data_IF_608728223369
#
_entry.id   IF_608728223369
#
_cell.length_a   1.000
_cell.length_b   1.000
_cell.length_c   1.000
_cell.angle_alpha   90.00
_cell.angle_beta   90.00
_cell.angle_gamma   90.00
#
_symmetry.space_group_name_H-M   'P 1'
#
loop_
_entity.id
_entity.type
_entity.pdbx_description
1 polymer ?
#
# COMPACT_ATOMS: atom_id res chain seq x y z
N UNK A 1 -5.17 -0.34 15.56
CA UNK A 1 -5.53 -0.75 14.42
C UNK A 1 -4.80 0.31 13.57
N UNK A 2 -4.76 -0.15 12.39
CA UNK A 2 -4.01 0.91 11.21
C UNK A 2 -5.07 0.74 10.07
N UNK A 3 -5.46 1.75 9.81
CA UNK A 3 -6.66 2.14 8.20
C UNK A 3 -5.88 2.89 7.10
N UNK A 4 -5.89 2.07 6.13
CA UNK A 4 -5.46 2.80 4.80
C UNK A 4 -6.86 2.69 3.70
N UNK A 5 -7.27 3.98 3.63
CA UNK A 5 -8.40 3.99 2.50
C UNK A 5 -8.05 4.88 1.25
N UNK A 6 -8.55 4.60 0.37
CA UNK A 6 -8.37 5.21 -1.13
C UNK A 6 -6.69 5.51 -1.76
N UNK A 7 -6.00 4.79 -0.76
CA UNK A 7 -4.48 4.96 -1.30
C UNK A 7 -3.97 5.06 -3.20
N UNK A 8 -3.42 6.25 -2.87
CA UNK A 8 -3.01 6.82 -4.73
C UNK A 8 -1.96 7.44 -4.57
N UNK A 9 -0.93 6.69 -5.25
CA UNK A 9 0.30 7.57 -5.76
C UNK A 9 0.76 7.00 -6.88
N UNK A 10 1.50 8.37 -7.56
CA UNK A 10 2.07 8.46 -8.55
C UNK A 10 3.35 9.09 -8.74
N UNK A 11 4.27 8.55 -9.72
CA UNK A 11 5.75 8.94 -9.54
C UNK A 11 5.72 9.59 -11.13
N UNK A 12 5.71 10.75 -11.75
CA UNK A 12 5.55 11.51 -13.05
C UNK A 12 4.49 10.68 -13.51
N UNK A 13 4.65 10.25 -14.87
CA UNK A 13 3.72 9.15 -15.50
C UNK A 13 3.02 8.10 -15.16
N UNK A 14 3.97 7.01 -14.01
CA UNK A 14 3.63 5.91 -12.92
C UNK A 14 3.10 6.05 -11.97
N UNK A 15 1.74 5.55 -11.99
CA UNK A 15 0.40 5.06 -10.94
C UNK A 15 1.36 4.08 -10.58
N UNK A 16 1.97 3.94 -9.12
CA UNK A 16 2.51 2.87 -8.22
C UNK A 16 1.60 2.45 -7.39
N UNK A 17 0.66 3.35 -6.77
CA UNK A 17 -0.53 2.67 -6.16
C UNK A 17 -1.96 3.30 -6.94
N UNK A 18 -2.58 2.46 -7.10
CA UNK A 18 -4.30 2.97 -7.22
C UNK A 18 -4.89 2.11 -7.01
N UNK A 19 -6.02 2.88 -5.59
CA UNK A 19 -7.01 2.53 -4.80
C UNK A 19 -6.59 1.67 -3.88
N UNK A 20 -5.97 2.02 -3.19
CA UNK A 20 -5.27 0.56 -2.30
C UNK A 20 -6.00 0.55 -0.96
N UNK A 21 -6.80 -0.22 -0.46
CA UNK A 21 -7.25 -0.13 1.00
C UNK A 21 -6.94 -1.55 1.84
N UNK A 22 -6.53 -0.73 2.92
CA UNK A 22 -6.30 -2.22 3.75
C UNK A 22 -6.79 -1.53 5.37
N UNK A 23 -7.22 -2.67 6.10
CA UNK A 23 -7.30 -2.52 7.78
C UNK A 23 -6.50 -3.04 8.12
N UNK A 24 -5.88 -3.08 9.11
CA UNK A 24 -5.31 -4.09 10.23
C UNK A 24 -5.45 -3.64 11.67
N UNK A 25 -6.02 -4.88 11.85
CA UNK A 25 -6.35 -4.61 13.72
C UNK A 25 -4.99 -4.72 14.61
N UNK A 26 -5.22 -4.75 15.90
CA UNK A 26 -4.53 -4.42 16.62
C UNK A 26 -3.94 -6.17 17.16
N UNK A 27 -2.35 -6.16 17.19
CA UNK A 27 -1.56 -7.66 17.33
C UNK A 27 -1.79 -8.09 15.90
N UNK A 28 -2.10 -7.52 14.96
CA UNK A 28 -2.13 -8.40 13.60
C UNK A 28 -0.47 -8.18 12.81
N UNK A 29 0.32 -8.96 12.35
CA UNK A 29 1.35 -8.90 11.62
C UNK A 29 0.84 -8.99 10.51
N UNK A 30 1.47 -8.04 9.65
CA UNK A 30 0.77 -8.28 7.78
C UNK A 30 2.32 -7.86 6.85
N UNK A 31 1.88 -8.77 5.85
CA UNK A 31 3.67 -8.97 4.43
C UNK A 31 2.78 -8.71 3.78
N UNK A 32 3.49 -7.72 3.05
CA UNK A 32 2.92 -7.47 1.21
C UNK A 32 3.83 -8.36 0.39
N UNK A 33 3.12 -9.52 -0.44
CA UNK A 33 4.25 -9.61 -1.55
C UNK A 33 3.67 -9.67 -2.97
N UNK A 34 4.18 -9.89 -3.54
CA UNK A 34 4.05 -9.36 -5.16
C UNK A 34 5.68 -9.02 -6.01
N UNK A 35 6.04 -9.11 -7.02
CA UNK A 35 6.48 -8.61 -8.56
C UNK A 35 7.10 -7.49 -7.95
N UNK A 36 8.53 -6.80 -8.42
CA UNK A 36 8.97 -5.72 -8.43
C UNK A 36 8.24 -4.92 -8.69
N UNK A 37 8.21 -3.25 -8.68
CA UNK A 37 7.31 -2.36 -8.57
C UNK A 37 5.50 -2.31 -8.63
N UNK A 38 5.28 -3.37 -8.04
CA UNK A 38 3.84 -3.70 -7.32
C UNK A 38 3.39 -2.37 -6.61
N UNK A 39 3.94 -1.37 -6.10
CA UNK A 39 3.85 -0.65 -4.82
C UNK A 39 3.92 -0.75 -3.45
N UNK A 40 4.26 -2.22 -2.79
CA UNK A 40 4.62 -2.78 -1.37
C UNK A 40 5.54 -1.69 -0.71
N UNK A 41 6.62 -1.05 -1.30
CA UNK A 41 7.47 -0.10 -0.28
C UNK A 41 6.44 1.15 -0.39
N UNK A 42 6.10 1.54 -1.55
CA UNK A 42 5.48 2.74 -1.48
C UNK A 42 4.12 3.05 -0.64
N UNK A 43 3.24 1.73 -0.55
CA UNK A 43 2.19 1.63 0.41
C UNK A 43 2.60 1.82 1.50
N UNK A 44 3.85 0.90 2.02
CA UNK A 44 4.17 1.14 3.36
C UNK A 44 5.12 2.73 4.05
N UNK A 45 5.05 3.10 2.92
CA UNK A 45 5.70 4.35 2.91
C UNK A 45 5.15 5.79 3.07
N UNK A 46 3.49 5.74 2.48
CA UNK A 46 2.27 6.68 2.82
C UNK A 46 2.04 6.97 4.15
#
# INVERSE_FOLDING_TARGET
MVEIEHLYKQFGPETAVKDFNLSIAEGEFVTLLGPSGCGKTTTLRC
#
